data_IF_304812427861
#
_entry.id   IF_304812427861
#
_cell.length_a   1.000
_cell.length_b   1.000
_cell.length_c   1.000
_cell.angle_alpha   90.00
_cell.angle_beta   90.00
_cell.angle_gamma   90.00
#
_symmetry.space_group_name_H-M   'P 1'
#
loop_
_entity.id
_entity.type
_entity.pdbx_description
1 polymer ?
#
# COMPACT_ATOMS: atom_id res chain seq x y z
N UNK A 1 1.30 14.06 -0.49
CA UNK A 1 -0.20 12.89 -0.17
C UNK A 1 0.03 12.75 1.12
N UNK A 2 -1.78 12.42 1.75
CA UNK A 2 -1.17 12.47 3.13
C UNK A 2 -2.32 11.00 3.57
N UNK A 3 -1.99 10.05 4.51
CA UNK A 3 -2.30 9.04 5.40
C UNK A 3 -2.52 9.57 6.76
N UNK A 4 -3.48 9.34 7.20
CA UNK A 4 -3.46 9.57 8.89
C UNK A 4 -4.67 8.33 9.54
N UNK A 5 -4.14 7.95 10.82
CA UNK A 5 -4.55 6.78 11.56
C UNK A 5 -5.07 7.91 12.87
N UNK A 6 -6.08 7.59 13.51
CA UNK A 6 -6.47 7.81 14.36
C UNK A 6 -7.43 6.81 15.41
N UNK A 7 -6.86 7.03 16.18
CA UNK A 7 -7.54 6.11 17.46
C UNK A 7 -8.06 6.77 18.65
N UNK A 8 -9.44 6.21 19.31
CA UNK A 8 -9.67 6.51 20.82
C UNK A 8 -9.62 5.48 22.19
N UNK A 9 -8.83 4.52 21.45
CA UNK A 9 -8.49 3.53 22.57
C UNK A 9 -8.10 4.28 24.03
N UNK A 10 -7.92 3.83 24.82
CA UNK A 10 -7.35 4.55 26.25
C UNK A 10 -6.59 3.72 26.67
N UNK A 11 -5.29 4.29 26.70
CA UNK A 11 -4.73 5.63 26.39
C UNK A 11 -4.41 5.59 25.11
N UNK A 12 -5.28 6.61 24.42
CA UNK A 12 -4.94 6.67 22.68
C UNK A 12 -3.73 6.55 22.50
N UNK A 13 -3.09 7.29 23.61
CA UNK A 13 -1.36 7.57 23.04
C UNK A 13 -0.53 6.12 22.48
N UNK A 14 -0.98 5.28 23.42
CA UNK A 14 -0.35 3.69 22.89
C UNK A 14 -0.53 3.28 21.25
N UNK A 15 -1.22 3.80 20.28
CA UNK A 15 -0.83 4.17 18.90
C UNK A 15 0.58 4.48 18.45
N UNK A 16 1.18 5.41 19.46
CA UNK A 16 2.96 5.31 19.30
C UNK A 16 3.70 4.41 19.40
N UNK A 17 3.08 3.39 20.72
CA UNK A 17 3.64 1.78 20.16
C UNK A 17 3.68 1.29 19.48
N UNK A 18 2.67 1.21 19.42
CA UNK A 18 2.26 0.06 18.00
C UNK A 18 2.76 0.12 16.87
N UNK A 19 3.03 1.51 16.37
CA UNK A 19 3.42 2.21 15.25
C UNK A 19 4.86 2.19 15.32
N UNK A 20 5.66 1.85 16.37
CA UNK A 20 6.84 2.30 16.69
C UNK A 20 7.30 3.52 16.05
N UNK A 21 6.41 4.76 16.58
CA UNK A 21 6.89 5.96 16.03
C UNK A 21 6.27 6.73 17.50
N UNK A 22 7.27 7.73 18.04
CA UNK A 22 7.37 8.36 19.32
C UNK A 22 6.60 9.78 18.77
N UNK A 23 5.36 10.28 19.29
CA UNK A 23 4.16 11.08 19.05
C UNK A 23 5.16 12.21 19.27
N UNK A 24 6.06 12.83 20.15
CA UNK A 24 6.84 14.08 19.95
C UNK A 24 8.00 14.59 19.27
N UNK A 25 8.23 13.54 17.96
CA UNK A 25 9.49 13.49 17.14
C UNK A 25 8.38 13.62 15.47
N UNK A 26 9.22 14.34 14.97
CA UNK A 26 8.85 14.33 13.96
C UNK A 26 9.87 13.33 12.88
N UNK A 27 9.90 12.18 12.27
CA UNK A 27 10.72 11.65 11.46
C UNK A 27 10.64 11.86 10.08
N UNK A 28 11.89 11.72 9.58
CA UNK A 28 11.55 11.56 8.30
C UNK A 28 12.49 10.52 7.78
N UNK A 29 11.90 9.41 6.74
CA UNK A 29 12.39 8.35 6.45
C UNK A 29 12.76 8.26 4.44
N UNK A 30 14.08 8.39 4.02
CA UNK A 30 14.32 8.03 2.29
C UNK A 30 13.67 7.26 1.87
N UNK A 31 12.68 7.24 1.09
CA UNK A 31 12.79 6.26 -0.15
C UNK A 31 13.42 6.53 -1.59
N UNK A 32 13.04 5.25 -2.22
CA UNK A 32 13.86 5.45 -3.89
C UNK A 32 12.89 6.58 -5.11
N UNK A 33 11.76 6.69 -4.17
CA UNK A 33 11.03 8.24 -5.45
C UNK A 33 10.84 9.70 -4.14
N UNK A 34 11.01 10.13 -3.35
CA UNK A 34 11.24 10.86 -2.39
C UNK A 34 11.47 10.43 -0.54
N UNK A 35 10.46 11.38 0.35
CA UNK A 35 11.05 11.10 1.45
C UNK A 35 9.52 11.00 1.87
N UNK A 36 9.12 10.37 3.10
CA UNK A 36 8.31 9.71 4.15
C UNK A 36 8.25 10.90 5.44
N UNK A 37 6.99 11.44 5.63
CA UNK A 37 7.06 12.00 7.60
C UNK A 37 6.66 11.47 7.70
N UNK A 38 6.88 11.42 9.00
CA UNK A 38 5.72 10.73 10.15
C UNK A 38 5.59 11.94 11.23
N UNK A 39 4.59 12.01 11.86
CA UNK A 39 4.16 13.46 13.28
C UNK A 39 2.63 12.83 13.37
N UNK A 40 2.42 13.37 14.59
CA UNK A 40 1.38 13.21 15.56
C UNK A 40 0.52 14.53 15.50
N UNK A 41 -0.71 14.95 14.74
CA UNK A 41 -1.14 16.53 14.21
C UNK A 41 -1.76 16.00 15.82
N UNK A 42 -2.46 15.53 16.27
CA UNK A 42 -3.41 15.09 17.57
C UNK A 42 -2.14 13.94 18.84
N UNK A 43 -2.48 14.65 19.66
CA UNK A 43 -2.03 13.11 21.09
C UNK A 43 -2.29 14.21 22.36
N UNK A 44 -3.39 12.71 23.02
CA UNK A 44 -3.97 13.33 24.29
C UNK A 44 -4.32 11.70 24.25
N UNK A 45 -4.80 11.61 25.77
CA UNK A 45 -4.95 10.00 26.51
C UNK A 45 -6.37 9.67 25.78
N UNK A 46 -7.27 10.61 25.26
CA UNK A 46 -8.46 10.40 24.70
C UNK A 46 -8.69 10.24 23.41
N UNK A 47 -7.55 11.21 22.48
CA UNK A 47 -7.61 11.16 20.92
C UNK A 47 -5.98 10.92 20.60
N UNK A 48 -5.74 10.18 19.47
CA UNK A 48 -4.31 10.12 19.23
C UNK A 48 -4.47 10.17 17.45
N UNK A 49 -3.72 11.00 16.71
CA UNK A 49 -3.85 10.85 15.58
C UNK A 49 -2.35 10.76 14.97
N UNK A 50 -1.99 9.68 14.31
CA UNK A 50 -0.70 9.77 13.61
C UNK A 50 -0.92 9.45 11.88
N UNK A 51 0.28 10.77 11.26
CA UNK A 51 0.20 11.87 10.12
C UNK A 51 1.28 10.76 9.17
N UNK A 52 1.38 9.72 8.29
CA UNK A 52 1.93 9.28 6.93
C UNK A 52 2.02 10.48 5.90
N UNK A 53 2.63 11.84 5.54
CA UNK A 53 2.95 12.57 4.84
C UNK A 53 4.36 11.55 3.44
N UNK A 54 3.58 11.74 2.00
CA UNK A 54 4.36 11.39 1.45
C UNK A 54 4.77 12.42 0.34
N UNK A 55 6.29 13.15 0.57
CA UNK A 55 6.85 13.98 -0.12
C UNK A 55 7.78 13.30 -1.62
N UNK A 56 7.08 13.13 -2.55
CA UNK A 56 7.50 12.30 -3.53
C UNK A 56 8.57 13.36 -4.52
N UNK A 57 9.36 13.33 -5.17
CA UNK A 57 10.17 14.27 -6.02
C UNK A 57 9.90 13.72 -7.00
N UNK A 58 9.47 14.54 -7.96
CA UNK A 58 8.65 14.43 -9.92
C UNK A 58 9.91 14.10 -10.23
N UNK A 59 11.24 15.20 -10.11
CA UNK A 59 11.99 15.09 -11.37
C UNK A 59 12.78 13.79 -10.79
N UNK A 60 12.98 13.27 -9.38
CA UNK A 60 13.62 11.65 -9.35
C UNK A 60 12.83 11.12 -9.93
N UNK A 61 11.59 10.97 -10.34
CA UNK A 61 11.04 9.96 -10.94
C UNK A 61 11.14 9.44 -12.51
N UNK A 62 11.62 10.50 -12.92
CA UNK A 62 11.67 10.43 -14.39
C UNK A 62 13.75 10.44 -14.82
N UNK A 63 14.15 10.70 -13.89
CA UNK A 63 15.19 10.37 -14.66
C UNK A 63 16.21 8.99 -14.35
N UNK A 64 16.39 9.08 -15.48
CA UNK A 64 17.02 7.71 -16.26
C UNK A 64 16.00 6.90 -17.00
N UNK A 65 14.76 7.53 -17.20
CA UNK A 65 13.81 6.99 -18.65
C UNK A 65 14.23 7.36 -19.96
N UNK A 66 14.64 6.85 -20.72
CA UNK A 66 15.42 7.25 -22.30
C UNK A 66 14.16 7.98 -23.29
N UNK A 67 12.87 8.02 -22.75
CA UNK A 67 11.80 8.32 -23.75
C UNK A 67 11.04 9.22 -22.58
N UNK A 68 11.29 11.05 -23.62
CA UNK A 68 10.61 12.31 -23.46
C UNK A 68 9.18 12.05 -23.76
N UNK A 69 8.49 11.71 -22.77
CA UNK A 69 6.98 11.83 -22.75
C UNK A 69 6.13 12.80 -21.64
N UNK A 70 5.41 13.88 -22.43
CA UNK A 70 5.59 15.31 -21.37
C UNK A 70 4.68 14.46 -19.93
N UNK A 71 3.79 13.39 -20.21
CA UNK A 71 2.91 12.66 -19.42
C UNK A 71 4.29 12.07 -18.26
N UNK A 72 5.58 12.13 -18.81
CA UNK A 72 5.92 11.59 -17.45
C UNK A 72 6.73 12.79 -16.39
N UNK A 73 6.35 14.08 -16.92
CA UNK A 73 6.93 15.02 -16.44
C UNK A 73 5.82 15.78 -15.44
N UNK A 74 4.03 15.49 -16.15
CA UNK A 74 3.39 16.09 -15.78
C UNK A 74 2.52 15.07 -15.46
N UNK A 75 2.31 14.58 -14.33
CA UNK A 75 1.23 13.63 -14.12
C UNK A 75 0.97 13.50 -12.29
N UNK A 76 -0.06 12.79 -12.46
CA UNK A 76 -0.54 13.04 -10.31
C UNK A 76 0.17 12.33 -9.36
N UNK A 77 0.99 11.62 -9.86
CA UNK A 77 1.40 10.70 -9.21
C UNK A 77 2.19 10.91 -8.10
N UNK A 78 3.16 12.51 -7.84
CA UNK A 78 3.57 12.88 -6.32
C UNK A 78 2.46 12.85 -5.85
N UNK A 79 1.21 13.61 -6.34
CA UNK A 79 -0.29 13.80 -5.21
C UNK A 79 -0.96 12.84 -4.68
N UNK A 80 -0.94 11.69 -5.56
CA UNK A 80 -1.95 10.75 -5.33
C UNK A 80 -1.47 9.59 -4.52
N UNK A 81 -2.64 8.98 -3.84
CA UNK A 81 -2.36 7.78 -3.03
C UNK A 81 -2.35 6.47 -3.90
N UNK A 82 -1.51 6.53 -4.33
CA UNK A 82 -1.05 5.37 -5.59
C UNK A 82 -0.18 4.02 -4.49
N UNK A 83 -0.27 2.64 -5.67
CA UNK A 83 0.74 1.90 -5.12
C UNK A 83 1.86 2.38 -3.94
N UNK A 84 2.89 3.77 -4.37
CA UNK A 84 3.73 4.36 -3.38
C UNK A 84 4.02 4.72 -2.17
N UNK A 85 2.33 4.46 -1.16
CA UNK A 85 1.81 4.78 -0.54
C UNK A 85 1.69 3.03 0.35
N UNK A 86 2.12 1.84 -0.08
CA UNK A 86 1.96 0.69 0.24
C UNK A 86 3.47 0.41 0.41
N UNK A 87 4.20 1.20 -0.33
CA UNK A 87 5.76 0.91 -0.46
C UNK A 87 5.95 1.56 1.26
N UNK A 88 5.43 3.16 1.14
CA UNK A 88 5.88 3.88 1.98
C UNK A 88 5.28 3.27 3.85
N UNK A 89 4.17 2.37 3.57
CA UNK A 89 3.66 1.56 4.56
C UNK A 89 4.58 0.53 4.93
N UNK A 90 4.87 0.12 4.41
CA UNK A 90 5.91 -1.33 4.40
C UNK A 90 7.29 -0.99 5.24
N UNK A 91 8.05 -0.20 4.73
CA UNK A 91 9.02 0.49 4.75
C UNK A 91 8.83 1.49 6.51
N UNK A 92 7.88 2.28 6.53
CA UNK A 92 8.11 2.94 7.29
C UNK A 92 7.06 2.70 8.95
N UNK A 93 6.31 1.71 8.28
CA UNK A 93 5.35 0.77 9.27
C UNK A 93 5.27 -0.86 9.69
N UNK A 94 7.09 -1.02 9.48
CA UNK A 94 7.27 -2.60 8.97
C UNK A 94 6.73 -3.50 10.30
N UNK A 95 7.31 -2.83 11.60
CA UNK A 95 7.19 -3.61 12.66
C UNK A 95 5.71 -3.61 12.87
N UNK A 96 4.90 -2.79 12.69
CA UNK A 96 3.21 -3.00 12.99
C UNK A 96 2.68 -3.60 12.20
N UNK A 97 2.79 -3.45 10.45
CA UNK A 97 2.45 -4.61 9.32
C UNK A 97 2.53 -5.83 10.11
N UNK A 98 3.68 -6.38 10.43
CA UNK A 98 3.82 -7.70 10.63
C UNK A 98 3.50 -8.11 12.29
N UNK A 99 2.45 -7.36 12.84
CA UNK A 99 2.00 -7.60 14.29
C UNK A 99 3.37 -7.93 15.19
N UNK A 100 4.38 -6.82 15.91
CA UNK A 100 5.23 -7.51 16.72
C UNK A 100 5.14 -5.50 17.24
N UNK A 101 5.02 -5.61 18.58
CA UNK A 101 5.47 -4.58 19.77
C UNK A 101 6.23 -5.02 20.75
N UNK A 102 7.65 -4.62 21.07
CA UNK A 102 7.87 -5.22 21.99
C UNK A 102 7.34 -4.59 23.43
N UNK A 103 6.99 -3.08 23.99
CA UNK A 103 6.31 -2.14 24.64
C UNK A 103 5.24 -2.45 24.80
N UNK A 104 4.19 -3.00 24.02
CA UNK A 104 2.72 -3.44 24.19
C UNK A 104 2.33 -4.46 23.27
N UNK A 105 2.88 -5.34 23.47
CA UNK A 105 2.38 -7.27 23.08
C UNK A 105 1.08 -7.97 23.28
N UNK A 106 0.40 -6.96 24.33
CA UNK A 106 -0.88 -7.71 24.35
C UNK A 106 -2.15 -6.77 23.82
N UNK A 107 -1.34 -5.71 23.01
CA UNK A 107 -2.14 -4.88 22.52
C UNK A 107 -2.06 -4.95 21.07
N UNK A 108 -1.01 -5.71 20.13
CA UNK A 108 -1.16 -6.01 18.82
C UNK A 108 -2.51 -7.10 18.59
N UNK A 109 -2.78 -7.76 19.54
CA UNK A 109 -3.28 -8.36 18.96
C UNK A 109 -4.83 -8.48 19.59
N UNK A 110 -5.27 -7.34 19.99
CA UNK A 110 -6.14 -6.98 20.64
C UNK A 110 -7.03 -5.72 19.26
N UNK A 111 -8.12 -5.89 19.33
CA UNK A 111 -8.80 -5.52 18.51
C UNK A 111 -9.12 -3.45 19.15
N UNK A 112 -8.99 -2.31 18.07
CA UNK A 112 -8.97 -1.14 18.95
C UNK A 112 -10.09 -0.29 17.56
N UNK A 113 -10.35 0.74 18.27
CA UNK A 113 -11.44 1.71 17.32
C UNK A 113 -10.73 2.43 16.77
N UNK A 114 -10.25 1.96 15.42
CA UNK A 114 -9.15 2.99 13.99
C UNK A 114 -10.56 3.34 13.31
N UNK A 115 -9.44 4.84 12.85
CA UNK A 115 -10.19 5.68 11.56
C UNK A 115 -8.87 5.86 10.79
N UNK A 116 -9.60 6.16 9.95
CA UNK A 116 -8.21 6.12 8.82
C UNK A 116 -8.71 7.14 7.86
N UNK A 117 -7.68 8.48 7.18
CA UNK A 117 -8.34 9.04 5.99
C UNK A 117 -7.36 8.89 5.24
N UNK A 118 -7.55 8.58 4.13
CA UNK A 118 -6.47 8.70 2.76
C UNK A 118 -6.96 9.90 1.88
N UNK A 119 -6.17 10.81 1.82
CA UNK A 119 -6.39 12.29 0.64
C UNK A 119 -5.89 11.78 -0.73
N UNK A 120 -6.83 12.05 -1.62
CA UNK A 120 -6.47 12.08 -2.76
C UNK A 120 -6.47 10.54 -3.34
N UNK A 121 -7.09 9.40 -2.93
CA UNK A 121 -7.09 7.96 -3.26
C UNK A 121 -7.47 8.01 -5.01
N UNK A 122 -7.11 7.63 -5.87
CA UNK A 122 -7.78 7.42 -7.39
C UNK A 122 -8.83 5.61 -6.64
N UNK A 123 -9.72 6.02 -7.69
CA UNK A 123 -10.71 4.84 -7.59
C UNK A 123 -11.38 5.02 -9.22
N UNK A 124 -10.88 4.52 -10.14
CA UNK A 124 -11.26 4.65 -11.42
C UNK A 124 -12.43 3.46 -11.65
N UNK A 125 -12.80 2.69 -10.17
CA UNK A 125 -14.24 1.92 -10.18
C UNK A 125 -15.34 2.56 -9.47
N UNK A 126 -15.12 3.73 -9.29
CA UNK A 126 -15.66 4.82 -8.38
C UNK A 126 -16.12 4.71 -7.24
N UNK A 127 -17.06 5.15 -6.55
CA UNK A 127 -16.88 5.03 -4.64
C UNK A 127 -17.75 3.98 -4.53
N UNK A 128 -18.56 3.16 -5.69
CA UNK A 128 -18.88 1.63 -5.16
C UNK A 128 -17.42 0.09 -5.10
N UNK A 129 -16.89 0.82 -5.65
CA UNK A 129 -15.23 -0.43 -5.64
C UNK A 129 -14.76 0.20 -4.49
N UNK A 130 -14.69 1.28 -3.64
CA UNK A 130 -14.19 1.34 -2.56
C UNK A 130 -15.31 0.48 -1.67
N UNK A 131 -16.47 1.07 -1.24
CA UNK A 131 -17.20 0.08 -0.65
C UNK A 131 -17.69 -1.36 -1.15
N UNK A 132 -17.41 -2.00 -1.91
CA UNK A 132 -17.08 -3.76 -2.58
C UNK A 132 -15.97 -3.81 -2.09
N UNK A 133 -14.47 -2.94 -1.85
CA UNK A 133 -13.22 -3.69 -1.18
C UNK A 133 -13.20 -3.58 0.21
N UNK A 134 -13.61 -2.48 0.87
CA UNK A 134 -13.36 -2.44 2.35
C UNK A 134 -14.89 -2.48 3.04
N UNK A 135 -16.70 -2.44 3.07
CA UNK A 135 -17.15 -2.89 3.36
C UNK A 135 -17.28 -4.51 3.53
N UNK A 136 -16.99 -5.48 3.16
CA UNK A 136 -16.76 -6.87 3.19
C UNK A 136 -15.28 -7.22 4.59
N UNK A 137 -14.65 -6.15 4.93
CA UNK A 137 -13.71 -6.44 6.09
C UNK A 137 -14.35 -5.58 7.14
N UNK A 138 -15.60 -5.48 7.10
CA UNK A 138 -16.26 -4.62 8.00
C UNK A 138 -16.11 -3.78 8.43
N UNK A 139 -15.35 -2.64 7.40
CA UNK A 139 -15.18 -1.79 7.21
C UNK A 139 -16.37 -0.58 7.09
N UNK A 140 -16.78 0.75 8.22
CA UNK A 140 -17.72 1.92 7.70
C UNK A 140 -17.01 2.46 6.64
N UNK A 141 -17.57 2.74 5.36
CA UNK A 141 -16.86 3.33 4.34
C UNK A 141 -17.54 4.82 3.94
N UNK A 142 -16.38 5.96 4.04
CA UNK A 142 -17.30 7.31 3.29
C UNK A 142 -16.14 7.68 2.49
N UNK A 143 -16.60 7.94 1.17
CA UNK A 143 -16.08 8.38 0.30
C UNK A 143 -16.34 9.71 -0.76
N UNK A 144 -16.00 10.71 0.00
CA UNK A 144 -15.70 12.07 -0.49
C UNK A 144 -15.05 12.27 -2.12
N UNK A 145 -16.15 12.82 -3.34
CA UNK A 145 -15.57 12.75 -4.51
C UNK A 145 -15.40 14.08 -4.81
N UNK A 146 -14.08 14.30 -5.74
CA UNK A 146 -13.43 15.96 -5.97
C UNK A 146 -14.03 15.98 -6.97
N UNK A 147 -14.42 17.26 -7.64
CA UNK A 147 -14.37 17.99 -8.62
C UNK A 147 -12.80 17.83 -9.59
N UNK A 148 -12.97 17.95 -10.71
CA UNK A 148 -11.71 17.77 -11.45
C UNK A 148 -11.03 19.39 -11.26
N UNK A 149 -12.07 20.34 -11.48
CA UNK A 149 -11.70 22.04 -11.28
C UNK A 149 -12.72 23.14 -10.78
N UNK A 150 -12.80 23.23 -9.76
CA UNK A 150 -13.75 24.13 -8.98
C UNK A 150 -14.36 25.63 -9.79
N UNK A 151 -13.24 25.99 -10.58
CA UNK A 151 -13.46 26.68 -11.77
C UNK A 151 -14.52 26.66 -12.88
N UNK A 152 -14.09 25.27 -13.14
CA UNK A 152 -14.89 24.77 -14.67
C UNK A 152 -16.13 23.54 -13.91
N UNK A 153 -16.62 23.66 -12.96
CA UNK A 153 -17.63 22.39 -12.83
C UNK A 153 -18.25 21.29 -14.25
N UNK A 154 -18.37 21.97 -15.34
CA UNK A 154 -18.72 21.22 -16.51
C UNK A 154 -17.33 20.43 -16.87
N UNK A 155 -16.50 20.31 -16.33
CA UNK A 155 -15.88 18.93 -16.30
C UNK A 155 -15.95 18.00 -16.20
N UNK A 156 -17.00 17.90 -14.23
CA UNK A 156 -17.54 16.85 -14.01
C UNK A 156 -16.35 16.69 -12.70
N UNK A 157 -16.64 15.10 -12.37
CA UNK A 157 -15.72 15.02 -11.11
C UNK A 157 -14.39 14.30 -11.54
N UNK A 158 -13.56 14.18 -10.86
CA UNK A 158 -12.16 13.60 -10.79
C UNK A 158 -12.49 12.53 -10.28
N UNK A 159 -11.26 11.37 -10.78
CA UNK A 159 -11.19 10.03 -10.58
C UNK A 159 -10.57 9.94 -8.82
N UNK A 160 -10.47 10.92 -8.43
CA UNK A 160 -10.08 10.68 -7.11
C UNK A 160 -10.68 11.12 -5.90
N UNK A 161 -10.56 10.51 -4.52
CA UNK A 161 -11.77 10.61 -3.67
C UNK A 161 -10.81 10.61 -2.09
N UNK A 162 -11.52 11.20 -1.63
CA UNK A 162 -11.28 11.55 -0.03
C UNK A 162 -11.96 9.81 1.10
N UNK A 163 -11.17 9.25 1.33
CA UNK A 163 -11.61 7.89 1.60
C UNK A 163 -11.26 7.61 3.39
N UNK A 164 -12.57 7.71 4.05
CA UNK A 164 -12.36 7.30 5.65
C UNK A 164 -13.05 6.48 5.87
N UNK A 165 -11.94 5.80 6.54
CA UNK A 165 -12.58 4.20 7.29
C UNK A 165 -12.83 4.02 8.79
N UNK A 166 -13.70 3.58 9.00
CA UNK A 166 -13.46 3.42 10.42
C UNK A 166 -13.89 1.93 11.09
N UNK A 167 -12.88 1.37 11.70
CA UNK A 167 -13.54 0.02 12.21
C UNK A 167 -12.84 -0.34 13.30
N UNK A 168 -13.60 -1.24 14.05
CA UNK A 168 -12.78 -1.93 15.38
C UNK A 168 -11.93 -3.17 14.67
N UNK A 169 -10.01 -3.17 14.64
CA UNK A 169 -9.51 -4.07 14.65
C UNK A 169 -8.09 -4.22 15.25
N UNK A 170 -7.38 -4.81 14.73
CA UNK A 170 -6.12 -5.30 14.85
C UNK A 170 -5.32 -4.22 14.04
N UNK A 171 -4.43 -3.45 14.66
CA UNK A 171 -3.87 -2.64 13.82
C UNK A 171 -2.69 -2.98 12.49
N UNK A 172 -2.18 -4.10 13.18
CA UNK A 172 -1.83 -5.09 11.68
C UNK A 172 -2.34 -5.34 10.80
N UNK A 173 -3.91 -5.91 11.03
CA UNK A 173 -4.81 -6.11 9.70
C UNK A 173 -5.19 -4.79 9.25
N UNK A 174 -5.47 -3.74 9.46
CA UNK A 174 -5.72 -2.52 8.89
C UNK A 174 -4.60 -2.15 8.00
N UNK A 175 -3.20 -2.18 8.58
CA UNK A 175 -2.21 -2.12 7.40
C UNK A 175 -2.06 -3.15 6.10
N UNK A 176 -1.90 -3.73 6.40
CA UNK A 176 -2.58 -5.21 5.38
C UNK A 176 -3.11 -4.66 4.67
N UNK A 177 -4.71 -5.05 4.77
CA UNK A 177 -5.62 -4.28 3.76
C UNK A 177 -5.53 -2.81 3.37
N UNK A 178 -4.62 -1.77 3.95
CA UNK A 178 -3.83 -0.63 3.11
C UNK A 178 -3.07 -0.91 2.37
N UNK A 179 -2.23 -1.62 2.64
CA UNK A 179 -1.18 -2.22 1.70
C UNK A 179 -1.27 -3.06 0.82
N UNK A 180 -2.08 -3.83 0.62
CA UNK A 180 -2.87 -4.41 -0.26
C UNK A 180 -4.01 -3.97 -1.36
N UNK A 181 -4.49 -2.85 -0.64
CA UNK A 181 -5.71 -2.57 -1.44
C UNK A 181 -5.79 -0.94 -2.23
N UNK A 182 -4.87 -0.52 -1.64
CA UNK A 182 -4.02 0.69 -2.42
C UNK A 182 -3.86 0.52 -3.50
N UNK A 183 -3.33 -0.40 -3.81
CA UNK A 183 -2.13 -0.56 -5.22
C UNK A 183 -3.82 -1.41 -6.19
N UNK A 184 -4.28 -1.91 -5.92
CA UNK A 184 -5.96 -2.49 -6.34
C UNK A 184 -6.46 -1.42 -7.08
N UNK A 185 -7.07 -0.41 -6.06
CA UNK A 185 -7.46 1.01 -6.62
C UNK A 185 -6.36 2.09 -7.54
N UNK A 186 -5.08 2.07 -7.18
CA UNK A 186 -4.17 2.66 -8.06
C UNK A 186 -4.64 2.05 -9.06
N UNK A 187 -4.54 0.92 -9.79
CA UNK A 187 -4.32 -0.25 -10.72
C UNK A 187 -3.47 0.25 -11.52
N UNK A 188 -2.57 1.04 -11.27
CA UNK A 188 -1.39 0.98 -12.37
C UNK A 188 0.19 1.80 -11.70
N UNK A 189 0.03 -0.07 -11.15
CA UNK A 189 1.68 0.14 -10.66
C UNK A 189 3.02 0.89 -10.68
N UNK A 190 3.59 1.47 -10.39
CA UNK A 190 4.71 1.78 -10.78
C UNK A 190 5.89 0.97 -10.73
N UNK A 191 6.01 -0.09 -10.44
CA UNK A 191 6.85 -1.19 -10.10
C UNK A 191 6.85 -2.08 -11.24
N UNK A 192 7.70 -2.97 -11.39
CA UNK A 192 7.53 -4.23 -12.23
C UNK A 192 7.07 -5.34 -11.11
N UNK A 193 6.29 -6.12 -11.11
CA UNK A 193 5.13 -6.86 -11.05
C UNK A 193 5.57 -8.60 -10.93
N UNK A 194 6.70 -8.93 -9.95
CA UNK A 194 7.22 -10.96 -10.56
C UNK A 194 6.79 -11.71 -9.98
N UNK A 195 6.94 -13.10 -9.89
CA UNK A 195 6.77 -14.29 -8.78
C UNK A 195 6.59 -14.13 -7.28
N UNK A 196 7.68 -13.02 -6.95
CA UNK A 196 7.48 -12.54 -5.61
C UNK A 196 6.35 -11.82 -4.75
N UNK A 197 5.56 -11.60 -5.71
CA UNK A 197 4.59 -10.41 -5.99
C UNK A 197 3.42 -11.38 -4.98
N UNK A 198 3.33 -12.38 -5.87
CA UNK A 198 2.46 -13.40 -5.38
C UNK A 198 2.47 -13.97 -3.88
N UNK A 199 3.71 -14.05 -3.39
CA UNK A 199 4.17 -14.23 -2.36
C UNK A 199 4.06 -13.47 -0.76
N UNK A 200 4.17 -12.09 -1.42
CA UNK A 200 3.66 -10.64 -0.82
C UNK A 200 2.23 -10.85 -0.53
N UNK A 201 1.42 -11.09 -1.84
CA UNK A 201 -0.24 -10.85 -1.96
C UNK A 201 -0.98 -11.83 -0.52
N UNK A 202 -0.68 -13.53 -0.86
CA UNK A 202 -0.63 -14.25 0.34
C UNK A 202 -0.22 -13.52 2.03
N UNK A 203 1.08 -13.60 2.03
CA UNK A 203 1.24 -13.11 3.20
C UNK A 203 0.52 -11.96 3.89
N UNK A 204 0.33 -11.06 3.30
CA UNK A 204 -0.42 -10.03 3.47
C UNK A 204 -1.81 -9.90 3.57
N UNK A 205 -2.13 -10.99 2.75
CA UNK A 205 -3.78 -11.45 2.23
C UNK A 205 -4.30 -12.64 3.46
N UNK A 206 -3.07 -13.24 4.21
CA UNK A 206 -3.50 -14.14 4.83
C UNK A 206 -4.96 -13.81 6.29
N UNK A 207 -5.94 -14.66 6.35
CA UNK A 207 -6.76 -14.74 7.27
C UNK A 207 -7.83 -14.16 6.52
N UNK A 208 -7.86 -13.08 5.31
CA UNK A 208 -8.67 -11.99 4.87
C UNK A 208 -9.25 -12.32 3.64
N UNK A 209 -7.94 -12.71 2.62
CA UNK A 209 -8.15 -12.77 1.33
C UNK A 209 -9.00 -13.78 0.52
N UNK A 210 -8.71 -14.88 1.14
CA UNK A 210 -9.34 -16.16 0.64
C UNK A 210 -11.18 -16.03 0.82
N UNK A 211 -11.50 -15.30 1.66
CA UNK A 211 -12.78 -15.06 2.20
C UNK A 211 -13.18 -13.70 1.74
N UNK A 212 -12.46 -13.32 1.08
CA UNK A 212 -12.92 -11.80 0.19
C UNK A 212 -13.85 -12.15 -0.77
N UNK A 213 -15.28 -11.45 -1.15
CA UNK A 213 -15.96 -11.54 -2.24
C UNK A 213 -15.31 -10.84 -3.39
N UNK A 214 -14.21 -10.57 -3.28
CA UNK A 214 -13.43 -9.32 -4.53
C UNK A 214 -12.15 -9.86 -4.86
N UNK A 215 -11.73 -11.12 -4.11
CA UNK A 215 -10.43 -11.69 -4.55
C UNK A 215 -10.25 -12.00 -5.52
N UNK A 216 -10.84 -12.32 -6.63
CA UNK A 216 -10.40 -12.31 -7.84
C UNK A 216 -10.03 -10.97 -8.84
N UNK A 217 -10.74 -9.96 -8.11
CA UNK A 217 -10.38 -8.49 -8.75
C UNK A 217 -9.24 -8.42 -8.06
N UNK A 218 -9.22 -8.35 -6.80
CA UNK A 218 -8.18 -7.92 -6.03
C UNK A 218 -6.88 -9.01 -6.40
N UNK A 219 -6.62 -9.79 -6.51
CA UNK A 219 -5.24 -10.84 -6.93
C UNK A 219 -4.88 -9.84 -8.07
N UNK A 220 -6.10 -10.01 -9.38
CA UNK A 220 -6.24 -9.50 -11.02
C UNK A 220 -5.46 -8.10 -11.06
N UNK A 221 -5.96 -6.97 -10.27
CA UNK A 221 -4.86 -5.69 -9.88
C UNK A 221 -4.00 -5.69 -9.08
N UNK A 222 -4.09 -6.36 -8.15
CA UNK A 222 -2.42 -6.19 -7.45
C UNK A 222 -1.44 -6.94 -8.51
N UNK A 223 -1.95 -8.03 -9.05
CA UNK A 223 -0.51 -8.84 -9.95
C UNK A 223 -0.33 -8.02 -11.67
N UNK A 224 -0.90 -6.92 -11.63
CA UNK A 224 -1.19 -5.91 -13.08
C UNK A 224 -1.46 -6.49 -14.09
N UNK A 225 -2.74 -7.61 -13.60
CA UNK A 225 -3.55 -8.26 -14.51
C UNK A 225 -2.77 -9.34 -15.57
N UNK A 226 -1.32 -10.10 -14.98
CA UNK A 226 -0.56 -10.90 -15.06
C UNK A 226 -1.32 -12.24 -14.97
N UNK A 227 -1.81 -12.71 -15.74
CA UNK A 227 -2.87 -14.31 -16.26
C UNK A 227 -1.94 -15.40 -15.00
N UNK A 228 -1.05 -15.48 -15.33
CA UNK A 228 0.15 -16.19 -14.42
C UNK A 228 -0.09 -16.71 -13.15
N UNK A 229 0.54 -15.24 -12.58
CA UNK A 229 0.75 -15.19 -11.73
C UNK A 229 -0.93 -14.94 -10.90
N UNK A 230 -1.65 -14.74 -11.57
CA UNK A 230 -3.27 -14.33 -11.00
C UNK A 230 -3.88 -16.12 -10.65
N UNK A 231 -3.32 -16.61 -11.58
CA UNK A 231 -3.80 -17.75 -11.56
C UNK A 231 -2.86 -18.73 -10.16
N UNK A 232 -1.65 -19.02 -10.23
CA UNK A 232 -0.98 -19.37 -9.12
C UNK A 232 -1.41 -18.61 -7.68
N UNK A 233 -1.53 -17.49 -7.38
CA UNK A 233 -2.07 -16.73 -6.32
C UNK A 233 -3.57 -17.26 -5.77
N UNK A 234 -4.39 -17.73 -6.83
CA UNK A 234 -5.84 -18.00 -6.93
C UNK A 234 -5.93 -19.67 -6.62
N UNK A 235 -5.01 -20.18 -7.24
CA UNK A 235 -4.46 -21.96 -6.89
C UNK A 235 -3.98 -22.57 -5.36
N UNK A 236 -3.04 -21.36 -5.15
CA UNK A 236 -2.81 -21.20 -3.48
C UNK A 236 -4.04 -20.43 -2.87
N UNK A 237 -4.71 -19.83 -2.59
CA UNK A 237 -5.94 -18.96 -1.80
C UNK A 237 -6.62 -20.13 -1.82
N UNK A 238 -6.90 -21.36 -2.61
CA UNK A 238 -8.07 -22.29 -2.14
C UNK A 238 -6.83 -23.88 -1.87
N UNK A 239 -6.36 -23.54 -1.84
CA UNK A 239 -5.24 -24.68 -1.30
C UNK A 239 -4.72 -24.44 0.24
N UNK A 240 -4.37 -23.03 0.58
CA UNK A 240 -4.39 -22.19 2.09
C UNK A 240 -5.34 -22.74 3.00
N UNK A 241 -6.60 -23.00 2.90
CA UNK A 241 -7.13 -24.12 3.55
C UNK A 241 -7.23 -24.87 4.46
N UNK A 242 -6.09 -25.44 4.30
CA UNK A 242 -5.00 -26.41 4.96
C UNK A 242 -3.18 -26.07 5.10
N UNK A 243 -2.68 -25.96 6.33
CA UNK A 243 -1.02 -25.86 6.65
C UNK A 243 -0.74 -24.30 6.40
N UNK A 244 -0.25 -23.73 7.18
CA UNK A 244 0.83 -22.85 7.43
C UNK A 244 2.13 -23.43 7.14
N UNK A 245 3.07 -22.15 6.66
CA UNK A 245 4.43 -22.52 6.41
C UNK A 245 5.42 -21.01 6.60
N UNK A 246 6.29 -21.04 7.24
CA UNK A 246 7.08 -19.80 7.26
C UNK A 246 7.83 -20.23 6.32
N UNK A 247 8.28 -18.47 5.73
CA UNK A 247 9.23 -18.48 4.92
C UNK A 247 10.08 -17.19 4.86
N UNK A 248 11.11 -17.27 4.75
CA UNK A 248 11.96 -16.13 5.19
C UNK A 248 12.12 -14.97 4.88
N UNK A 249 11.18 -13.89 5.95
CA UNK A 249 11.20 -12.46 5.42
C UNK A 249 12.40 -11.73 4.95
N UNK A 250 13.68 -12.01 5.63
CA UNK A 250 15.15 -11.36 4.99
C UNK A 250 15.14 -10.71 3.81
N UNK A 251 14.96 -11.65 2.99
CA UNK A 251 15.02 -11.63 1.42
C UNK A 251 14.23 -10.43 0.83
N UNK A 252 12.44 -10.42 1.50
CA UNK A 252 11.48 -9.41 1.10
C UNK A 252 11.79 -8.07 1.24
N UNK A 253 12.49 -7.96 2.51
CA UNK A 253 13.14 -6.48 2.53
C UNK A 253 14.29 -6.09 1.84
N UNK A 254 15.12 -7.07 1.18
CA UNK A 254 16.29 -6.15 0.24
C UNK A 254 15.26 -6.50 -1.03
N UNK A 255 14.59 -7.02 -1.20
CA UNK A 255 13.68 -6.41 -2.65
C UNK A 255 12.98 -4.97 -2.69
N UNK A 256 12.69 -4.53 -1.65
CA UNK A 256 11.73 -3.45 -2.04
C UNK A 256 12.57 -2.32 -1.50
N UNK A 257 13.99 -2.63 -1.04
CA UNK A 257 15.22 -1.33 -1.76
C UNK A 257 15.20 -1.29 -2.75
N UNK A 258 15.29 -2.55 -3.39
CA UNK A 258 16.06 -2.58 -4.96
C UNK A 258 14.81 -2.39 -6.18
N UNK A 259 14.01 -1.16 -5.58
CA UNK A 259 13.18 -0.87 -6.51
C UNK A 259 13.69 0.37 -7.49
N UNK A 260 14.97 -0.91 -7.77
CA UNK A 260 15.61 -0.50 -9.20
C UNK A 260 14.52 -0.98 -10.50
N UNK A 261 14.60 -0.74 -11.84
CA UNK A 261 14.37 -1.54 -12.83
C UNK A 261 15.25 -2.33 -12.87
N UNK A 262 15.28 -3.45 -12.44
CA UNK A 262 15.80 -5.05 -12.41
C UNK A 262 15.24 -5.05 -14.51
N UNK A 263 16.50 -4.40 -14.95
CA UNK A 263 16.43 -4.56 -16.50
C UNK A 263 16.97 -5.89 -16.70
N UNK A 264 15.70 -6.25 -16.93
CA UNK A 264 15.59 -7.69 -17.81
C UNK A 264 16.66 -7.64 -19.21
N UNK A 265 17.49 -8.46 -19.18
CA UNK A 265 18.51 -8.98 -20.29
C UNK A 265 17.95 -8.60 -21.63
N UNK A 266 18.33 -7.93 -22.24
CA UNK A 266 17.53 -7.85 -23.19
C UNK A 266 17.75 -8.96 -24.21
N UNK A 267 16.50 -9.47 -25.16
CA UNK A 267 16.55 -10.55 -25.60
C UNK A 267 18.35 -10.75 -26.77
N UNK A 268 18.83 -9.25 -26.99
CA UNK A 268 20.15 -8.94 -27.74
C UNK A 268 21.03 -9.68 -27.10
N UNK A 269 21.01 -9.35 -25.24
CA UNK A 269 22.42 -9.86 -24.66
C UNK A 269 22.00 -11.27 -24.31
N UNK A 270 20.59 -11.79 -24.29
CA UNK A 270 20.38 -13.33 -23.65
C UNK A 270 21.16 -13.81 -24.96
N UNK A 271 20.68 -13.74 -26.08
CA UNK A 271 21.54 -14.12 -27.23
C UNK A 271 22.80 -14.24 -27.41
N UNK A 272 23.31 -12.99 -27.16
CA UNK A 272 24.70 -12.88 -26.77
C UNK A 272 25.65 -13.84 -26.16
N UNK A 273 24.87 -13.95 -25.07
CA UNK A 273 25.41 -14.43 -24.09
C UNK A 273 25.17 -16.12 -24.15
N UNK A 274 24.28 -17.09 -24.94
CA UNK A 274 24.09 -17.98 -25.53
C UNK A 274 25.03 -18.31 -26.78
N UNK A 275 25.67 -16.97 -27.35
CA UNK A 275 26.56 -17.30 -28.20
C UNK A 275 28.33 -17.60 -27.68
N UNK A 276 28.39 -17.13 -26.78
CA UNK A 276 29.48 -16.61 -25.85
C UNK A 276 29.96 -18.27 -24.97
N UNK A 277 29.01 -18.87 -24.33
CA UNK A 277 28.58 -19.98 -24.29
C UNK A 277 28.72 -21.07 -25.29
N UNK A 278 28.49 -21.05 -26.37
CA UNK A 278 28.60 -22.21 -26.97
C UNK A 278 30.58 -21.85 -27.43
N UNK A 279 31.46 -20.99 -27.52
CA UNK A 279 32.85 -20.86 -27.58
C UNK A 279 33.62 -21.75 -26.67
#
# INVERSE_FOLDING_TARGET
MLLTITTTHQPATDLGYLLYKHPARVQTFNLAFGEAHVFYPETSEDRCTAALLLDINPVGLVRGKKDFALSQYVNDRPYVASSFLSVAIAQVYRSALNGTCKDRPELVQTPIPLEVTISVLPSRGGAELLTRLFEPLGYTVSAEPHVLDPNFPDWGMSPYYTLTLQQTIRLADLLSHLYVLIPVLDNDKHYYVGDGEVNKLLAKGEGWLSGHPEKELITRRYLKHQRSLQRAALEQLVEDAADTLDQDEEEIAAEDQLIEPEAKMSLHQQRLGAVLAAL
#
